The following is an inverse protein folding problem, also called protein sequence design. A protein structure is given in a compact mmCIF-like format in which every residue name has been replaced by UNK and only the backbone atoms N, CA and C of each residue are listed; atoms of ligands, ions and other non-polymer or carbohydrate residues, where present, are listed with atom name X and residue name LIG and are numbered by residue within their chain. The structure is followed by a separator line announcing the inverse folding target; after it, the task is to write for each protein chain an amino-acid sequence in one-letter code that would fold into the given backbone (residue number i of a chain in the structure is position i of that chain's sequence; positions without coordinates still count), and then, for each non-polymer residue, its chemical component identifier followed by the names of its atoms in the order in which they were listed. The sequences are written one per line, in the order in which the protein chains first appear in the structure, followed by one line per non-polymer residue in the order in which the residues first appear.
data_IF_039799750066
#
_entry.id   IF_039799750066
#
_cell.length_a   1.000
_cell.length_b   1.000
_cell.length_c   1.000
_cell.angle_alpha   90.00
_cell.angle_beta   90.00
_cell.angle_gamma   90.00
#
_symmetry.space_group_name_H-M   'P 1'
#
loop_
_entity.id
_entity.type
_entity.pdbx_description
1 polymer ?
#
# COMPACT_ATOMS: atom_id res chain seq x y z
N UNK A 1 6.54 -33.14 -5.13
CA UNK A 1 7.33 -32.10 -5.44
C UNK A 1 8.78 -33.05 -6.21
N UNK A 2 9.67 -33.71 -5.81
CA UNK A 2 10.87 -34.16 -5.69
C UNK A 2 10.71 -35.30 -6.98
N UNK A 3 9.50 -35.99 -6.83
CA UNK A 3 8.67 -37.34 -7.68
C UNK A 3 8.26 -35.74 -9.07
N UNK A 4 7.12 -35.47 -8.77
CA UNK A 4 7.07 -34.82 -10.17
C UNK A 4 7.95 -34.27 -11.13
N UNK A 5 9.07 -33.48 -10.01
CA UNK A 5 9.92 -32.65 -11.09
C UNK A 5 11.27 -33.92 -11.98
N UNK A 6 10.80 -35.31 -11.08
CA UNK A 6 11.87 -35.91 -11.75
C UNK A 6 10.91 -37.09 -13.05
N UNK A 7 9.64 -37.02 -13.13
CA UNK A 7 8.98 -37.32 -13.82
C UNK A 7 8.77 -36.04 -14.96
N UNK A 8 8.96 -35.26 -14.91
CA UNK A 8 9.09 -34.16 -15.75
C UNK A 8 10.32 -33.77 -16.74
N UNK A 9 11.22 -34.25 -15.95
CA UNK A 9 12.72 -34.61 -16.52
C UNK A 9 13.06 -33.26 -16.24
N UNK A 10 12.78 -32.16 -14.91
CA UNK A 10 13.36 -31.23 -14.69
C UNK A 10 14.31 -31.36 -13.40
N UNK A 11 15.25 -31.05 -13.52
CA UNK A 11 16.76 -31.86 -12.85
C UNK A 11 16.82 -30.44 -12.01
N UNK A 12 16.58 -30.94 -10.45
CA UNK A 12 17.27 -29.69 -9.33
C UNK A 12 18.53 -30.13 -8.95
N UNK A 13 19.13 -29.27 -9.20
CA UNK A 13 20.15 -29.00 -8.37
C UNK A 13 20.64 -29.27 -6.78
N UNK A 14 19.51 -28.75 -6.03
CA UNK A 14 19.46 -29.17 -4.61
C UNK A 14 18.01 -29.29 -4.33
N UNK A 15 17.26 -29.91 -3.34
CA UNK A 15 15.91 -29.70 -2.73
C UNK A 15 16.49 -28.58 -0.95
N UNK A 16 16.34 -28.02 -0.76
CA UNK A 16 16.07 -28.10 0.63
C UNK A 16 15.35 -27.60 1.71
N UNK A 17 15.35 -28.05 3.22
CA UNK A 17 13.70 -27.81 3.84
C UNK A 17 14.93 -26.34 4.41
N UNK A 18 14.44 -25.73 4.86
CA UNK A 18 14.78 -24.16 5.19
C UNK A 18 13.38 -23.57 6.46
N UNK A 19 13.69 -24.16 7.50
CA UNK A 19 12.35 -23.81 8.55
C UNK A 19 10.84 -24.24 7.48
N UNK A 20 10.07 -23.40 7.73
CA UNK A 20 8.87 -23.90 6.47
C UNK A 20 8.77 -23.61 5.24
N UNK A 21 9.61 -23.40 4.65
CA UNK A 21 9.89 -22.91 2.98
C UNK A 21 10.81 -24.54 2.46
N UNK A 22 10.24 -24.81 1.51
CA UNK A 22 10.76 -25.71 0.60
C UNK A 22 11.35 -24.88 -0.26
N UNK A 23 13.13 -24.86 -0.31
CA UNK A 23 13.77 -24.52 -1.69
C UNK A 23 14.38 -25.48 -2.26
N UNK A 24 14.03 -25.50 -3.81
CA UNK A 24 14.40 -26.22 -4.96
C UNK A 24 15.08 -25.41 -6.14
N UNK A 25 16.44 -25.79 -5.97
CA UNK A 25 17.29 -24.74 -6.69
C UNK A 25 17.30 -25.68 -8.59
N UNK A 26 17.74 -24.47 -9.10
CA UNK A 26 17.66 -25.14 -10.87
C UNK A 26 19.21 -24.58 -11.01
N UNK A 27 19.92 -24.90 -12.32
CA UNK A 27 20.93 -24.44 -12.94
C UNK A 27 20.67 -23.16 -13.84
N UNK A 28 19.64 -23.61 -14.30
CA UNK A 28 18.86 -22.46 -15.35
C UNK A 28 17.65 -21.54 -14.79
N UNK A 29 17.39 -20.59 -15.31
CA UNK A 29 16.19 -19.82 -15.61
C UNK A 29 15.15 -20.51 -16.03
N UNK A 30 15.11 -20.79 -17.34
CA UNK A 30 14.43 -21.63 -18.07
C UNK A 30 13.83 -22.96 -17.21
N UNK A 31 14.59 -23.71 -16.58
CA UNK A 31 14.48 -24.81 -16.16
C UNK A 31 13.21 -24.48 -15.06
N UNK A 32 13.53 -23.42 -14.41
CA UNK A 32 13.28 -22.60 -12.92
C UNK A 32 11.51 -22.53 -13.31
N UNK A 33 11.53 -21.49 -13.70
CA UNK A 33 9.94 -21.33 -14.64
C UNK A 33 9.04 -22.48 -15.08
N UNK A 34 9.64 -23.10 -15.50
CA UNK A 34 8.56 -24.68 -16.27
C UNK A 34 8.50 -25.55 -14.86
N UNK A 35 9.61 -25.78 -14.09
CA UNK A 35 9.36 -26.23 -12.62
C UNK A 35 7.88 -25.31 -11.47
N UNK A 36 7.73 -24.28 -11.47
CA UNK A 36 7.40 -23.37 -10.73
C UNK A 36 5.91 -23.80 -11.26
N UNK A 37 5.68 -23.80 -12.74
CA UNK A 37 4.49 -23.66 -12.88
C UNK A 37 3.40 -25.70 -13.07
N UNK A 38 4.65 -26.28 -13.02
CA UNK A 38 4.40 -27.79 -12.77
C UNK A 38 4.40 -27.67 -11.19
N UNK A 39 5.10 -27.14 -10.25
CA UNK A 39 4.88 -27.78 -8.55
C UNK A 39 3.71 -26.67 -8.14
N UNK A 40 3.10 -25.48 -8.86
CA UNK A 40 1.87 -24.76 -8.62
C UNK A 40 0.66 -25.72 -8.90
N UNK A 41 0.86 -26.48 -10.35
CA UNK A 41 -0.41 -27.11 -10.53
C UNK A 41 -0.46 -28.52 -9.30
N UNK A 42 0.63 -29.06 -9.10
CA UNK A 42 0.37 -29.67 -7.89
C UNK A 42 -0.36 -29.48 -6.32
N UNK A 43 0.70 -28.40 -5.85
CA UNK A 43 0.03 -27.67 -4.87
C UNK A 43 -0.80 -27.47 -4.92
N UNK A 44 -1.00 -26.99 -5.77
CA UNK A 44 -2.85 -25.95 -6.00
C UNK A 44 -2.35 -24.23 -5.06
N UNK A 45 -3.44 -23.51 -4.62
CA UNK A 45 -3.37 -22.17 -4.74
C UNK A 45 -2.98 -22.01 -2.80
N UNK A 46 -3.10 -23.38 -2.38
CA UNK A 46 -2.80 -23.31 -0.68
C UNK A 46 -0.90 -22.96 -0.17
N UNK A 47 -0.20 -22.66 -1.57
CA UNK A 47 1.18 -23.14 -1.39
C UNK A 47 1.68 -21.40 -2.24
N UNK A 48 2.66 -20.54 -2.26
CA UNK A 48 3.03 -19.72 -2.92
C UNK A 48 4.38 -20.26 -3.57
N UNK A 49 4.83 -20.01 -4.78
CA UNK A 49 5.82 -20.06 -5.03
C UNK A 49 6.41 -19.30 -5.90
N UNK A 50 7.86 -18.83 -5.06
CA UNK A 50 8.05 -16.94 -4.84
C UNK A 50 10.18 -17.58 -6.08
N UNK A 51 10.04 -17.11 -7.16
CA UNK A 51 10.70 -17.57 -7.85
C UNK A 51 12.27 -16.53 -7.41
N UNK A 52 13.48 -16.89 -6.85
CA UNK A 52 14.24 -16.22 -6.82
C UNK A 52 15.87 -16.46 -7.34
N UNK A 53 16.70 -15.58 -7.78
CA UNK A 53 17.46 -15.65 -8.41
C UNK A 53 19.30 -15.74 -7.66
N UNK A 54 19.62 -17.02 -7.04
CA UNK A 54 21.03 -16.58 -6.30
C UNK A 54 21.99 -16.67 -7.28
N UNK A 55 22.90 -16.19 -6.30
CA UNK A 55 24.43 -15.48 -7.05
C UNK A 55 25.32 -16.75 -7.22
N UNK A 56 25.75 -17.36 -8.54
CA UNK A 56 26.61 -18.61 -8.56
C UNK A 56 27.99 -17.72 -8.08
N UNK A 57 28.32 -16.80 -6.88
CA UNK A 57 29.41 -16.19 -7.00
C UNK A 57 30.42 -17.39 -6.08
N UNK A 58 31.44 -17.53 -6.56
CA UNK A 58 32.77 -18.44 -5.67
C UNK A 58 32.38 -18.05 -3.92
N UNK A 59 32.32 -19.44 -3.02
CA UNK A 59 31.97 -18.66 -1.66
C UNK A 59 33.63 -17.96 -1.20
N UNK A 60 34.62 -17.88 -1.79
CA UNK A 60 35.73 -17.12 -1.27
C UNK A 60 35.36 -15.30 -1.36
N UNK A 61 34.26 -15.33 -2.71
CA UNK A 61 33.49 -13.88 -2.63
C UNK A 61 33.10 -13.61 -1.22
N UNK A 62 32.34 -14.40 -0.45
CA UNK A 62 31.96 -14.44 1.12
C UNK A 62 32.61 -13.51 1.85
N UNK A 63 33.77 -14.19 1.61
CA UNK A 63 34.44 -13.95 3.13
C UNK A 63 35.05 -12.34 2.93
N UNK A 64 35.36 -12.11 1.38
CA UNK A 64 35.49 -10.82 1.17
C UNK A 64 34.96 -9.58 1.48
N UNK A 65 33.10 -9.95 1.99
CA UNK A 65 32.28 -9.30 1.57
C UNK A 65 31.73 -8.73 1.05
N UNK A 66 32.51 -8.82 -0.68
CA UNK A 66 31.99 -8.48 -1.64
C UNK A 66 30.83 -9.34 -1.88
N UNK A 67 29.53 -8.31 -2.22
CA UNK A 67 28.02 -8.59 -2.63
C UNK A 67 28.17 -8.48 -4.36
N UNK A 68 27.72 -9.75 -4.80
CA UNK A 68 27.54 -9.33 -6.48
C UNK A 68 27.03 -8.11 -6.99
N UNK A 69 27.16 -7.35 -7.84
CA UNK A 69 26.08 -6.69 -8.27
C UNK A 69 24.83 -6.74 -8.74
N UNK A 70 23.64 -6.47 -8.33
CA UNK A 70 22.71 -6.80 -8.68
C UNK A 70 22.17 -5.59 -10.06
N UNK A 71 21.75 -6.49 -10.96
CA UNK A 71 21.51 -6.14 -12.38
C UNK A 71 20.26 -5.50 -12.83
N UNK A 72 20.38 -4.39 -12.59
CA UNK A 72 18.95 -3.37 -12.73
C UNK A 72 18.09 -3.72 -13.87
N UNK A 73 17.04 -3.28 -13.99
CA UNK A 73 16.15 -3.21 -15.52
C UNK A 73 16.57 -3.24 -17.02
N UNK A 74 18.04 -2.32 -16.69
CA UNK A 74 18.34 -2.25 -18.28
C UNK A 74 19.28 -4.08 -18.82
N UNK A 75 19.82 -4.46 -17.89
CA UNK A 75 20.71 -5.51 -17.83
C UNK A 75 19.61 -7.01 -17.96
N UNK A 76 18.52 -6.64 -17.37
CA UNK A 76 18.05 -8.36 -17.05
C UNK A 76 16.59 -8.28 -17.28
N UNK A 77 16.49 -7.16 -17.99
CA UNK A 77 15.04 -7.06 -18.88
C UNK A 77 13.59 -6.61 -17.41
N UNK A 78 12.97 -6.47 -17.41
CA UNK A 78 11.45 -6.52 -16.65
C UNK A 78 10.42 -5.45 -16.67
N UNK A 79 9.27 -4.82 -15.80
CA UNK A 79 8.51 -4.33 -15.89
C UNK A 79 8.71 -3.18 -15.11
N UNK A 80 8.75 -1.40 -15.73
CA UNK A 80 8.64 0.09 -15.36
C UNK A 80 7.17 0.43 -15.45
N UNK A 81 7.03 0.87 -14.23
CA UNK A 81 5.23 1.10 -13.55
C UNK A 81 5.70 2.94 -13.42
N UNK A 82 5.43 3.78 -13.71
CA UNK A 82 5.06 4.81 -13.31
C UNK A 82 3.22 5.17 -12.85
N UNK A 83 3.13 4.74 -11.52
CA UNK A 83 1.61 4.82 -10.84
C UNK A 83 1.10 6.32 -10.48
N UNK A 84 0.29 6.86 -10.63
CA UNK A 84 0.28 8.45 -9.84
C UNK A 84 -1.22 7.80 -8.56
N UNK A 85 -1.23 8.15 -7.30
CA UNK A 85 -2.24 8.03 -6.72
C UNK A 85 -3.08 8.94 -6.87
N UNK A 86 -4.32 8.69 -6.89
CA UNK A 86 -5.85 9.60 -6.65
C UNK A 86 -5.89 10.32 -5.29
N UNK A 87 -5.26 11.96 -5.54
CA UNK A 87 -5.44 12.38 -4.28
C UNK A 87 -6.62 12.85 -3.83
N UNK A 88 -7.37 13.30 -4.69
CA UNK A 88 -8.85 13.99 -4.67
C UNK A 88 -9.75 12.63 -4.13
N UNK A 89 -9.78 10.96 -4.24
CA UNK A 89 -10.14 10.10 -3.73
C UNK A 89 -9.54 10.31 -2.22
N UNK A 90 -8.49 10.26 -2.19
CA UNK A 90 -7.68 9.97 -0.78
C UNK A 90 -8.39 10.68 0.33
N UNK A 91 -8.51 12.44 -0.05
CA UNK A 91 -9.22 13.68 0.19
C UNK A 91 -10.57 12.89 0.40
N UNK A 92 -11.35 12.86 -0.24
CA UNK A 92 -12.65 12.53 -0.45
C UNK A 92 -13.49 11.71 0.72
N UNK A 93 -12.05 10.29 0.54
CA UNK A 93 -12.28 9.57 1.65
C UNK A 93 -11.95 9.80 3.34
N UNK A 94 -11.15 10.63 3.17
CA UNK A 94 -10.84 11.39 4.55
C UNK A 94 -12.19 12.70 5.03
N UNK A 95 -12.77 13.19 4.51
CA UNK A 95 -13.68 13.84 4.77
C UNK A 95 -14.72 13.06 4.92
N UNK A 96 -14.84 12.04 4.15
CA UNK A 96 -16.34 10.81 4.64
C UNK A 96 -16.11 10.54 5.52
N UNK A 97 -15.04 10.10 6.35
CA UNK A 97 -14.45 10.08 7.66
C UNK A 97 -14.94 10.86 8.42
N UNK A 98 -14.34 12.09 8.49
CA UNK A 98 -14.55 12.85 9.19
C UNK A 98 -16.16 13.26 9.24
N UNK A 99 -16.61 13.12 8.21
CA UNK A 99 -18.44 13.39 8.54
C UNK A 99 -19.14 12.33 9.28
N UNK A 100 -18.39 10.80 9.39
CA UNK A 100 -18.64 9.94 10.00
C UNK A 100 -18.01 10.38 11.59
N UNK A 101 -17.42 10.62 11.73
CA UNK A 101 -16.85 10.60 13.21
C UNK A 101 -17.74 12.07 14.02
N UNK A 102 -18.30 12.85 13.11
CA UNK A 102 -18.14 13.96 13.56
C UNK A 102 -19.97 13.74 13.89
N UNK A 103 -20.40 13.04 12.99
CA UNK A 103 -22.20 12.31 13.64
C UNK A 103 -21.88 11.65 14.46
N UNK A 104 -21.12 10.63 15.27
CA UNK A 104 -20.79 10.13 16.34
C UNK A 104 -20.68 10.50 17.48
N UNK A 105 -19.64 11.75 17.49
CA UNK A 105 -19.36 12.38 18.90
C UNK A 105 -20.68 13.35 18.67
N UNK A 106 -21.46 14.07 17.90
CA UNK A 106 -22.50 14.79 18.44
C UNK A 106 -23.54 14.14 18.87
N UNK A 107 -23.69 12.82 18.80
CA UNK A 107 -24.81 11.85 18.80
C UNK A 107 -24.52 11.59 20.36
N UNK A 108 -23.16 10.87 21.00
CA UNK A 108 -22.24 10.74 21.88
C UNK A 108 -22.70 11.64 23.38
N UNK A 109 -22.63 12.98 22.54
CA UNK A 109 -22.55 14.30 23.57
C UNK A 109 -23.92 14.69 23.57
N UNK A 110 -25.04 14.02 23.24
CA UNK A 110 -26.13 14.64 23.02
C UNK A 110 -26.78 15.86 22.23
N UNK A 111 -25.29 16.24 21.48
CA UNK A 111 -25.86 17.35 20.60
C UNK A 111 -26.94 17.23 19.43
N UNK A 112 -27.68 18.00 19.50
CA UNK A 112 -28.98 17.79 17.91
C UNK A 112 -28.55 19.03 16.80
N UNK A 113 -27.92 18.43 15.80
CA UNK A 113 -28.05 18.81 14.87
C UNK A 113 -29.10 18.92 13.78
N UNK A 114 -28.69 19.83 12.31
CA UNK A 114 -29.81 19.54 11.81
C UNK A 114 -29.42 18.89 10.81
N UNK A 115 -28.39 19.74 9.97
CA UNK A 115 -27.72 18.85 8.63
C UNK A 115 -26.82 18.75 9.01
N UNK A 116 -25.96 17.96 7.86
CA UNK A 116 -24.19 17.28 7.95
C UNK A 116 -24.47 17.30 6.48
N UNK A 117 -23.68 18.20 5.56
CA UNK A 117 -23.61 18.14 4.16
C UNK A 117 -22.00 18.58 3.97
N UNK A 118 -21.95 17.95 2.70
CA UNK A 118 -20.28 18.09 2.21
C UNK A 118 -20.61 19.09 1.03
N UNK A 119 -19.68 20.22 1.35
CA UNK A 119 -19.64 21.20 0.17
C UNK A 119 -18.60 21.58 -0.25
N UNK A 120 -18.19 21.02 -1.56
CA UNK A 120 -16.67 20.61 -2.41
C UNK A 120 -15.89 20.06 -1.03
N UNK A 121 -14.92 20.34 -0.60
CA UNK A 121 -13.80 19.65 0.19
C UNK A 121 -14.27 20.04 2.17
N UNK A 122 -15.42 21.11 2.31
CA UNK A 122 -15.78 21.16 3.61
C UNK A 122 -17.22 20.06 3.91
N UNK A 123 -17.34 20.43 5.18
CA UNK A 123 -18.47 19.70 5.63
C UNK A 123 -18.84 21.39 6.32
N UNK A 124 -20.52 21.34 5.60
CA UNK A 124 -21.54 22.60 6.20
C UNK A 124 -22.23 21.85 7.64
N UNK A 125 -22.23 22.02 8.83
CA UNK A 125 -23.06 21.41 9.57
C UNK A 125 -23.90 22.51 10.55
N UNK A 126 -25.46 22.29 9.98
CA UNK A 126 -26.40 23.27 10.19
C UNK A 126 -27.03 22.86 11.86
N UNK A 127 -27.27 23.60 12.56
CA UNK A 127 -27.80 23.87 14.00
C UNK A 127 -29.05 24.48 14.29
N UNK A 128 -29.60 23.97 15.23
CA UNK A 128 -31.08 24.90 15.27
C UNK A 128 -31.08 26.42 16.15
N UNK A 129 -29.90 26.12 16.74
CA UNK A 129 -29.67 26.96 17.99
C UNK A 129 -28.41 27.97 18.12
N UNK A 130 -28.40 28.93 18.86
CA UNK A 130 -26.97 29.39 18.99
C UNK A 130 -26.30 28.57 20.01
N UNK A 131 -27.08 28.00 21.07
CA UNK A 131 -26.17 27.61 22.21
C UNK A 131 -26.31 26.18 21.62
N UNK A 132 -26.72 25.42 20.75
CA UNK A 132 -26.30 24.55 20.16
C UNK A 132 -24.89 24.12 19.33
N UNK A 133 -24.93 25.40 18.21
CA UNK A 133 -23.83 25.93 17.62
C UNK A 133 -22.45 26.07 18.39
N UNK A 134 -22.97 26.68 19.55
CA UNK A 134 -21.24 26.64 20.44
C UNK A 134 -20.82 25.53 21.37
N UNK A 135 -22.11 24.77 21.52
CA UNK A 135 -21.40 23.48 22.05
C UNK A 135 -21.24 22.55 21.07
N UNK A 136 -21.53 22.91 19.48
CA UNK A 136 -20.87 21.75 18.79
C UNK A 136 -19.83 22.36 18.72
N UNK A 137 -19.30 23.49 18.59
CA UNK A 137 -17.97 24.28 18.29
C UNK A 137 -17.09 24.02 19.26
N UNK A 138 -17.38 23.90 20.47
CA UNK A 138 -16.47 23.78 21.12
C UNK A 138 -16.47 22.22 21.48
N UNK A 139 -17.15 21.31 21.39
CA UNK A 139 -16.52 19.60 21.50
C UNK A 139 -15.74 19.33 20.17
N UNK A 140 -16.35 20.17 18.61
CA UNK A 140 -15.61 19.93 17.74
C UNK A 140 -14.17 20.24 17.58
N UNK A 141 -14.07 21.08 18.19
CA UNK A 141 -12.37 22.15 17.94
C UNK A 141 -12.07 21.31 18.72
N UNK A 142 -12.13 20.75 20.22
CA UNK A 142 -11.35 19.78 21.17
C UNK A 142 -10.83 18.20 20.29
N UNK A 143 -11.74 17.97 19.87
CA UNK A 143 -11.59 16.68 19.14
C UNK A 143 -11.16 16.50 17.29
N UNK A 144 -10.81 17.91 16.61
CA UNK A 144 -10.78 17.62 15.44
C UNK A 144 -10.24 19.06 15.70
N UNK A 145 -8.92 18.80 16.00
CA UNK A 145 -7.53 20.22 16.04
C UNK A 145 -6.98 20.05 14.32
N UNK A 146 -7.25 19.65 13.50
CA UNK A 146 -6.37 19.52 12.37
C UNK A 146 -7.81 20.17 11.70
N UNK A 147 -8.40 20.90 12.08
CA UNK A 147 -9.67 20.66 10.63
C UNK A 147 -9.44 22.26 11.53
N UNK A 148 -10.60 23.31 10.54
CA UNK A 148 -10.85 24.39 10.37
C UNK A 148 -11.90 24.61 10.77
N UNK A 149 -12.26 25.17 11.76
CA UNK A 149 -13.97 25.67 12.05
C UNK A 149 -13.92 27.03 11.78
N UNK A 150 -15.21 27.18 11.01
CA UNK A 150 -15.48 29.06 10.99
C UNK A 150 -17.35 29.00 11.33
N UNK A 151 -17.43 30.05 12.15
CA UNK A 151 -18.87 30.34 12.37
C UNK A 151 -19.77 30.75 11.94
N UNK A 152 -21.02 30.70 11.18
CA UNK A 152 -21.74 31.30 10.96
C UNK A 152 -23.40 32.04 11.79
N UNK A 153 -23.29 32.57 12.36
CA UNK A 153 -23.97 32.88 13.62
C UNK A 153 -25.30 33.19 12.86
N UNK A 154 -25.36 33.84 11.82
CA UNK A 154 -26.62 34.11 11.12
C UNK A 154 -27.02 33.09 10.68
N UNK A 155 -26.60 32.30 10.12
CA UNK A 155 -27.52 30.86 9.40
C UNK A 155 -27.11 29.96 10.39
N UNK A 156 -26.91 29.96 12.24
CA UNK A 156 -26.43 28.69 12.68
C UNK A 156 -25.59 27.78 12.26
N UNK A 157 -24.86 28.29 11.16
CA UNK A 157 -24.10 27.05 10.77
C UNK A 157 -22.66 27.14 11.23
N UNK A 158 -22.00 25.71 10.76
CA UNK A 158 -20.44 25.38 11.33
C UNK A 158 -19.92 25.15 9.82
N UNK A 159 -19.22 25.51 9.12
CA UNK A 159 -18.35 25.60 8.31
C UNK A 159 -16.76 24.78 8.38
N UNK A 160 -16.84 23.18 8.27
CA UNK A 160 -15.42 22.64 8.79
C UNK A 160 -14.61 22.23 7.26
N UNK A 161 -13.56 22.90 7.57
CA UNK A 161 -12.76 22.37 6.25
C UNK A 161 -11.27 22.24 7.06
N UNK A 162 -10.52 21.71 5.65
CA UNK A 162 -9.29 20.58 5.94
C UNK A 162 -8.05 22.01 6.27
N UNK A 163 -7.71 22.23 7.32
CA UNK A 163 -5.98 22.86 7.26
C UNK A 163 -5.51 22.37 6.31
N UNK A 164 -4.15 23.42 5.55
CA UNK A 164 -3.17 22.88 4.42
C UNK A 164 -2.28 21.86 5.19
N UNK A 165 -1.92 22.10 5.89
CA UNK A 165 -0.94 21.24 6.84
C UNK A 165 -1.66 19.91 6.94
N UNK A 166 -2.95 19.22 7.13
CA UNK A 166 -3.33 18.29 7.23
C UNK A 166 -4.11 17.81 6.13
N UNK A 167 -3.75 18.73 5.08
CA UNK A 167 -4.38 18.25 3.61
C UNK A 167 -2.78 17.36 3.18
N UNK A 168 -1.44 18.25 3.19
CA UNK A 168 -0.62 17.40 2.84
C UNK A 168 -0.02 16.44 3.65
N UNK A 169 -0.74 15.97 4.67
CA UNK A 169 -0.57 15.03 5.66
C UNK A 169 -1.12 13.87 5.09
N UNK A 170 -2.34 13.96 4.30
CA UNK A 170 -3.56 13.24 3.98
C UNK A 170 -2.72 12.80 2.83
N UNK A 171 -1.99 13.49 2.21
CA UNK A 171 -1.48 13.06 0.58
C UNK A 171 -0.23 12.15 0.94
N UNK A 172 1.13 12.80 1.55
CA UNK A 172 1.78 11.99 2.43
C UNK A 172 1.32 10.50 3.15
N UNK A 173 0.48 10.53 3.57
CA UNK A 173 -0.16 9.17 4.58
C UNK A 173 -0.68 8.38 3.31
N UNK A 174 -1.55 8.66 2.03
CA UNK A 174 -2.10 7.85 0.72
C UNK A 174 -1.05 7.31 0.06
N UNK A 175 -0.24 8.06 0.00
CA UNK A 175 1.59 7.59 -1.19
C UNK A 175 1.94 6.11 -0.03
N UNK A 176 2.26 7.07 1.35
CA UNK A 176 2.63 5.69 1.84
C UNK A 176 1.83 4.45 2.06
N UNK A 177 0.58 4.43 1.99
CA UNK A 177 -0.11 3.37 2.29
C UNK A 177 0.00 2.73 1.15
N UNK A 178 -0.07 3.42 -0.14
CA UNK A 178 0.06 2.80 -1.69
C UNK A 178 1.43 2.10 -1.77
N UNK A 179 2.20 2.78 -1.08
CA UNK A 179 3.78 1.59 -1.34
C UNK A 179 3.46 0.53 -0.41
N UNK A 180 3.04 0.90 0.74
CA UNK A 180 3.06 -0.66 1.50
C UNK A 180 2.08 -1.32 1.09
N UNK A 181 0.84 -1.19 0.33
CA UNK A 181 0.28 -2.22 -0.32
C UNK A 181 1.04 -2.56 -1.68
N UNK A 182 1.39 -1.98 -2.55
CA UNK A 182 2.68 -2.57 -3.83
C UNK A 182 3.49 -3.39 -2.84
N UNK A 183 4.24 -3.08 -2.01
CA UNK A 183 5.11 -4.20 -1.53
C UNK A 183 4.55 -5.14 -1.08
N UNK A 184 3.32 -5.25 -0.15
CA UNK A 184 2.52 -6.51 -0.25
C UNK A 184 2.33 -7.30 -1.35
N UNK A 185 1.62 -6.39 -2.53
CA UNK A 185 0.73 -7.22 -3.45
C UNK A 185 2.44 -7.76 -3.74
N UNK A 186 3.42 -7.60 -4.27
CA UNK A 186 4.62 -7.86 -5.16
C UNK A 186 5.06 -9.06 -4.45
N UNK A 187 5.07 -8.94 -3.26
CA UNK A 187 5.70 -9.48 -2.23
C UNK A 187 5.34 -11.38 -2.17
N UNK A 188 3.70 -11.42 -2.42
CA UNK A 188 3.23 -12.04 -2.60
C UNK A 188 2.93 -12.55 -3.89
N UNK A 189 3.47 -12.17 -5.42
CA UNK A 189 3.89 -12.50 -6.40
C UNK A 189 5.61 -12.95 -6.49
N UNK A 190 6.26 -12.82 -5.34
CA UNK A 190 7.49 -13.70 -5.07
C UNK A 190 8.41 -13.20 -6.21
N UNK A 191 8.39 -11.93 -6.80
CA UNK A 191 9.28 -11.13 -7.04
C UNK A 191 10.28 -10.70 -6.69
N UNK A 192 11.54 -11.32 -7.05
CA UNK A 192 12.89 -10.99 -6.28
C UNK A 192 12.94 -9.45 -6.50
N UNK A 193 13.67 -8.95 -5.36
CA UNK A 193 13.98 -7.50 -5.34
C UNK A 193 13.43 -6.10 -5.78
N UNK A 194 11.59 -5.93 -5.74
CA UNK A 194 11.16 -5.12 -6.59
C UNK A 194 11.74 -3.83 -6.21
N UNK A 195 11.87 -2.73 -6.59
CA UNK A 195 12.00 -1.65 -6.09
C UNK A 195 10.59 -0.60 -6.35
N UNK A 196 10.59 -0.49 -5.13
CA UNK A 196 8.77 0.48 -5.07
C UNK A 196 9.66 1.68 -4.56
N UNK A 197 9.26 2.71 -5.25
CA UNK A 197 9.50 4.16 -4.04
C UNK A 197 8.81 5.20 -4.64
N UNK A 198 8.62 6.43 -3.62
CA UNK A 198 8.00 7.74 -4.45
C UNK A 198 8.66 8.51 -5.14
N UNK A 199 8.37 9.13 -6.56
CA UNK A 199 8.63 10.24 -7.16
C UNK A 199 7.82 11.26 -7.28
N UNK A 200 8.22 11.99 -6.85
CA UNK A 200 7.73 13.60 -6.56
C UNK A 200 6.54 13.46 -5.40
N UNK A 201 5.36 14.27 -5.55
CA UNK A 201 4.21 14.25 -4.62
C UNK A 201 3.50 13.14 -4.26
N UNK A 202 3.19 12.98 -5.51
CA UNK A 202 2.06 12.22 -5.89
C UNK A 202 2.12 10.95 -6.35
N UNK A 203 3.07 10.51 -7.12
CA UNK A 203 3.60 9.39 -8.53
C UNK A 203 4.49 8.27 -7.58
N UNK A 204 4.38 6.91 -7.52
CA UNK A 204 4.95 6.05 -7.47
C UNK A 204 5.96 4.95 -8.93
N UNK A 205 6.92 5.01 -8.52
CA UNK A 205 7.34 3.96 -9.54
C UNK A 205 7.66 2.81 -9.43
N UNK A 206 7.38 1.89 -9.82
CA UNK A 206 7.54 0.47 -9.86
C UNK A 206 8.17 -0.49 -10.62
N UNK A 207 9.52 -1.12 -10.13
CA UNK A 207 9.99 -1.85 -11.11
C UNK A 207 10.41 -2.95 -11.05
N UNK A 208 10.14 -3.86 -11.46
CA UNK A 208 10.05 -5.54 -11.61
C UNK A 208 10.93 -6.21 -12.11
N UNK A 209 12.46 -6.46 -11.83
CA UNK A 209 13.42 -7.18 -12.59
C UNK A 209 12.89 -8.20 -12.98
N UNK A 210 13.24 -8.96 -13.85
CA UNK A 210 12.82 -10.49 -14.46
C UNK A 210 11.39 -10.85 -14.68
N UNK A 211 10.74 -9.83 -14.79
CA UNK A 211 9.39 -9.83 -15.16
C UNK A 211 9.37 -9.78 -16.33
N UNK A 212 8.48 -10.96 -16.97
CA UNK A 212 8.27 -10.64 -18.66
C UNK A 212 6.87 -10.62 -19.04
N UNK A 213 6.25 -10.05 -19.61
CA UNK A 213 4.82 -10.47 -20.05
C UNK A 213 3.98 -11.57 -20.42
#
# INVERSE_FOLDING_TARGET
VEKSLAAAKLPADGIYLDGNSLKVRFHDPDTQIKARDLIQQELGDNYIIALNLLSSSPAWFAKLKAHPMFLGLDLRGGVHFLLEVDMKAAVDKTIERYSGDIRRELRAKKIRYGTLKRVGDSLELGMRDAASLKAAEDVLARMLPNLTLKTDDTLNKLVISIKPEEFVKIQTDAVKQNITTLHNRVNVLGVAEPVIQQQGANRIVVQLPGVQD
#
